data_IF_283355163245
#
_entry.id   IF_283355163245
#
_cell.length_a   1.000
_cell.length_b   1.000
_cell.length_c   1.000
_cell.angle_alpha   90.00
_cell.angle_beta   90.00
_cell.angle_gamma   90.00
#
_symmetry.space_group_name_H-M   'P 1'
#
loop_
_entity.id
_entity.type
_entity.pdbx_description
1 polymer ?
#
# COMPACT_ATOMS: atom_id res chain seq x y z
N UNK A 1 36.40 16.92 -17.07
CA UNK A 1 35.80 17.93 -15.92
C UNK A 1 35.12 17.39 -15.35
N UNK A 2 34.80 16.82 -13.74
CA UNK A 2 33.87 16.50 -13.20
C UNK A 2 32.24 17.47 -13.12
N UNK A 3 31.29 16.28 -13.51
CA UNK A 3 30.31 16.79 -13.50
C UNK A 3 29.31 17.75 -12.73
N UNK A 4 29.19 18.99 -13.01
CA UNK A 4 28.04 19.51 -12.10
C UNK A 4 26.88 18.73 -11.36
N UNK A 5 26.83 19.03 -10.18
CA UNK A 5 26.01 18.66 -9.37
C UNK A 5 25.09 19.66 -8.81
N UNK A 6 23.92 19.91 -9.02
CA UNK A 6 23.49 21.43 -8.25
C UNK A 6 22.03 20.70 -7.17
N UNK A 7 21.68 21.08 -6.48
CA UNK A 7 20.32 20.61 -5.86
C UNK A 7 19.62 22.12 -5.05
N UNK A 8 18.54 22.19 -5.53
CA UNK A 8 17.53 23.10 -5.47
C UNK A 8 16.44 23.05 -4.98
N UNK A 9 15.44 23.66 -4.72
CA UNK A 9 14.12 23.49 -4.41
C UNK A 9 13.30 23.56 -5.59
N UNK A 10 12.44 22.98 -5.93
CA UNK A 10 11.63 22.89 -7.07
C UNK A 10 10.82 24.04 -7.41
N UNK A 11 10.70 24.77 -8.34
CA UNK A 11 10.13 25.64 -9.38
C UNK A 11 8.97 25.69 -10.22
N UNK A 12 8.18 26.21 -9.94
CA UNK A 12 6.89 26.06 -11.12
C UNK A 12 7.18 25.51 -12.21
N UNK A 13 8.13 26.14 -12.78
CA UNK A 13 9.08 25.62 -14.35
C UNK A 13 9.41 24.27 -13.90
N UNK A 14 9.69 23.72 -13.24
CA UNK A 14 10.38 22.29 -13.43
C UNK A 14 9.12 21.23 -13.06
N UNK A 15 7.13 21.33 -13.25
CA UNK A 15 7.31 21.02 -13.70
C UNK A 15 6.67 19.54 -14.54
N UNK A 16 7.24 19.69 -15.82
CA UNK A 16 7.37 18.84 -17.10
C UNK A 16 8.62 18.03 -16.76
N UNK A 17 10.03 18.55 -16.08
CA UNK A 17 11.02 17.63 -15.75
C UNK A 17 10.45 16.51 -14.71
N UNK A 18 9.68 17.49 -13.56
CA UNK A 18 8.99 16.48 -12.68
C UNK A 18 8.38 15.07 -12.72
N UNK A 19 7.67 15.82 -13.84
CA UNK A 19 6.53 14.62 -14.30
C UNK A 19 7.09 13.65 -15.36
N UNK A 20 8.31 13.86 -15.91
CA UNK A 20 9.28 12.59 -16.56
C UNK A 20 9.86 11.74 -15.03
N UNK A 21 10.36 12.27 -14.10
CA UNK A 21 11.17 11.69 -13.42
C UNK A 21 10.11 10.87 -12.62
N UNK A 22 9.00 11.09 -12.28
CA UNK A 22 7.48 10.61 -11.51
C UNK A 22 7.08 9.60 -12.51
N UNK A 23 6.97 9.36 -13.78
CA UNK A 23 7.00 8.43 -15.10
C UNK A 23 7.68 7.23 -14.48
N UNK A 24 9.22 7.87 -14.76
CA UNK A 24 10.54 7.01 -14.98
C UNK A 24 10.81 5.96 -13.10
N UNK A 25 10.13 6.51 -11.98
CA UNK A 25 10.16 5.93 -11.10
C UNK A 25 8.92 4.95 -10.60
N UNK A 26 7.42 5.69 -11.46
CA UNK A 26 6.56 4.95 -11.31
C UNK A 26 6.66 3.49 -12.20
N UNK A 27 7.58 3.41 -13.45
CA UNK A 27 7.60 2.22 -14.14
C UNK A 27 8.47 1.32 -13.29
N UNK A 28 10.03 1.81 -13.16
CA UNK A 28 10.86 0.81 -12.44
C UNK A 28 10.17 0.68 -10.95
N UNK A 29 9.56 1.25 -9.92
CA UNK A 29 9.28 0.40 -8.81
C UNK A 29 7.93 -0.46 -8.31
N UNK A 30 7.30 -1.15 -9.61
CA UNK A 30 6.92 -2.15 -9.63
C UNK A 30 5.32 -2.41 -8.86
N UNK A 31 4.42 -1.66 -9.21
CA UNK A 31 3.69 -1.44 -9.00
C UNK A 31 2.56 -0.87 -7.43
N UNK A 32 3.86 -0.08 -6.50
CA UNK A 32 3.57 -0.20 -5.24
C UNK A 32 2.72 1.31 -4.59
N UNK A 33 2.16 1.84 -5.62
CA UNK A 33 1.17 2.95 -5.38
C UNK A 33 0.86 2.84 -6.88
N UNK A 34 -0.28 2.80 -7.30
CA UNK A 34 -1.03 2.87 -8.55
C UNK A 34 -1.65 4.26 -7.99
N UNK A 35 -1.12 5.57 -8.14
CA UNK A 35 -1.41 7.01 -8.46
C UNK A 35 -1.78 6.66 -9.91
N UNK A 36 -2.66 8.08 -9.85
CA UNK A 36 -3.00 8.45 -11.36
C UNK A 36 -1.71 9.20 -11.59
N UNK A 37 -1.01 9.42 -12.80
CA UNK A 37 -0.25 10.22 -13.37
C UNK A 37 -0.52 11.62 -12.96
N UNK A 38 0.36 12.68 -12.38
CA UNK A 38 -0.28 13.77 -12.29
C UNK A 38 -0.50 14.73 -13.50
N UNK A 39 -1.20 15.76 -13.51
CA UNK A 39 -1.10 16.75 -14.59
C UNK A 39 -0.52 17.70 -14.15
N UNK A 40 0.03 18.58 -15.03
CA UNK A 40 0.90 19.46 -15.12
C UNK A 40 0.42 20.90 -14.11
N UNK A 41 -0.91 20.79 -14.13
CA UNK A 41 -1.25 21.80 -13.43
C UNK A 41 -1.27 21.58 -11.81
N UNK A 42 -1.53 20.25 -11.51
CA UNK A 42 -1.82 19.55 -10.40
C UNK A 42 -0.66 19.74 -9.68
N UNK A 43 1.08 19.57 -10.50
CA UNK A 43 2.24 19.42 -10.54
C UNK A 43 2.95 20.99 -9.82
N UNK A 44 2.41 21.68 -10.88
CA UNK A 44 2.73 23.13 -10.21
C UNK A 44 1.82 24.15 -8.82
N UNK A 45 0.55 23.73 -8.98
CA UNK A 45 0.12 23.55 -7.62
C UNK A 45 0.79 23.19 -6.15
N UNK A 46 1.26 22.03 -7.00
CA UNK A 46 1.62 21.22 -5.70
C UNK A 46 3.23 21.84 -5.19
N UNK A 47 3.77 22.03 -6.12
CA UNK A 47 5.33 22.67 -5.61
C UNK A 47 5.08 23.99 -5.27
N UNK A 48 3.74 24.98 -5.66
CA UNK A 48 3.57 26.42 -4.79
C UNK A 48 3.09 25.93 -3.25
N UNK A 49 1.73 25.16 -3.18
CA UNK A 49 1.85 24.64 -1.87
C UNK A 49 3.17 24.23 -1.08
N UNK A 50 3.94 23.19 -1.34
CA UNK A 50 5.40 22.76 -0.66
C UNK A 50 5.79 23.92 -0.52
N UNK A 51 6.20 25.13 -1.13
CA UNK A 51 6.84 26.01 -1.12
C UNK A 51 6.45 27.21 0.27
N UNK A 52 5.47 26.87 0.19
CA UNK A 52 4.53 27.55 2.07
C UNK A 52 4.93 26.48 2.96
N UNK A 53 4.86 25.27 2.76
CA UNK A 53 4.86 24.53 3.72
C UNK A 53 5.74 23.81 4.90
N UNK A 54 6.49 24.59 5.82
CA UNK A 54 6.85 24.66 7.33
C UNK A 54 7.46 22.84 7.26
N UNK A 55 6.57 22.22 6.76
CA UNK A 55 6.88 20.96 7.28
C UNK A 55 7.09 20.20 6.01
N UNK A 56 7.23 20.54 4.84
CA UNK A 56 7.31 19.45 3.41
C UNK A 56 8.24 20.70 2.55
N UNK A 57 9.23 19.95 2.18
CA UNK A 57 10.42 20.37 1.10
C UNK A 57 10.58 19.52 -0.03
N UNK A 58 10.43 19.99 -1.37
CA UNK A 58 10.59 19.65 -2.88
C UNK A 58 11.95 20.39 -3.37
N UNK A 59 12.47 19.05 -3.11
CA UNK A 59 14.21 19.22 -4.08
C UNK A 59 14.07 18.70 -5.40
N UNK A 60 14.97 19.24 -6.32
CA UNK A 60 14.98 18.66 -7.39
C UNK A 60 16.93 18.81 -7.82
N UNK A 61 17.17 17.70 -8.06
CA UNK A 61 19.02 18.09 -8.74
C UNK A 61 19.29 18.35 -9.96
N UNK A 62 19.98 18.90 -10.49
CA UNK A 62 20.65 19.00 -11.91
C UNK A 62 21.72 17.88 -11.93
N UNK A 63 22.11 17.65 -13.20
CA UNK A 63 23.41 17.22 -13.17
C UNK A 63 23.62 17.73 -15.12
N UNK A 64 24.80 18.31 -15.12
CA UNK A 64 25.02 19.32 -16.36
C UNK A 64 23.80 20.50 -16.60
N UNK A 65 23.23 20.95 -15.50
CA UNK A 65 22.61 21.36 -15.76
C UNK A 65 20.91 21.17 -16.25
N UNK A 66 21.04 19.42 -16.12
CA UNK A 66 19.69 19.00 -16.61
C UNK A 66 19.08 17.90 -15.42
N UNK A 67 18.06 18.59 -15.19
CA UNK A 67 17.23 17.94 -14.44
C UNK A 67 17.01 16.27 -14.25
N UNK A 68 17.32 16.26 -13.72
CA UNK A 68 17.81 14.50 -13.15
C UNK A 68 17.67 13.50 -12.22
N UNK A 69 17.16 14.12 -11.18
CA UNK A 69 17.11 13.60 -9.85
C UNK A 69 15.49 14.68 -9.56
N UNK A 70 14.89 14.11 -8.49
CA UNK A 70 14.09 14.69 -7.41
C UNK A 70 13.62 14.23 -6.39
N UNK A 71 13.38 14.47 -4.92
CA UNK A 71 13.16 13.86 -3.94
C UNK A 71 11.89 14.93 -2.76
N UNK A 72 11.56 14.25 -1.98
CA UNK A 72 10.52 14.99 -1.28
C UNK A 72 10.54 14.43 -0.06
N UNK A 73 10.96 15.41 0.76
CA UNK A 73 11.25 15.92 2.34
C UNK A 73 10.28 16.29 3.18
N UNK A 74 9.66 15.47 4.16
CA UNK A 74 8.61 15.72 4.89
C UNK A 74 8.87 15.24 6.49
N UNK A 75 8.65 16.53 7.15
CA UNK A 75 8.87 16.21 8.70
C UNK A 75 7.43 15.69 9.49
N UNK A 76 8.19 14.62 10.04
CA UNK A 76 6.82 13.56 10.84
C UNK A 76 7.38 13.50 12.38
N UNK A 77 6.20 13.13 13.05
CA UNK A 77 6.70 12.50 14.45
C UNK A 77 7.74 11.28 14.39
N UNK A 78 8.61 10.84 15.29
CA UNK A 78 9.04 9.48 15.43
C UNK A 78 8.17 8.83 15.74
N UNK A 79 7.05 8.87 16.98
CA UNK A 79 6.15 8.63 17.85
C UNK A 79 4.88 9.61 18.58
N UNK A 80 4.37 8.80 19.10
CA UNK A 80 3.36 10.00 19.24
C UNK A 80 3.24 10.40 20.95
N UNK A 81 4.20 9.60 21.23
CA UNK A 81 5.19 9.78 22.53
C UNK A 81 6.19 10.89 22.48
N UNK A 82 6.73 10.95 21.70
CA UNK A 82 8.11 11.55 21.93
C UNK A 82 7.89 13.14 21.21
N UNK A 83 8.49 14.46 21.61
CA UNK A 83 8.70 15.66 21.21
C UNK A 83 9.45 15.32 19.77
N UNK A 84 10.36 14.61 19.84
CA UNK A 84 11.11 14.69 18.40
C UNK A 84 10.74 14.55 17.63
N UNK A 85 11.02 14.70 16.38
CA UNK A 85 10.65 14.63 14.49
C UNK A 85 11.93 13.88 14.41
N UNK A 86 11.48 13.04 12.68
CA UNK A 86 12.03 12.77 11.84
C UNK A 86 12.23 13.05 10.80
N UNK A 87 13.03 13.61 10.02
CA UNK A 87 13.02 14.09 8.48
C UNK A 87 12.56 12.60 7.44
N UNK A 88 11.54 12.61 7.13
CA UNK A 88 11.21 11.38 6.06
C UNK A 88 11.68 11.55 4.79
N UNK A 89 12.52 10.99 3.97
CA UNK A 89 12.80 11.24 2.53
C UNK A 89 11.80 10.25 2.30
N UNK A 90 11.01 10.94 0.81
CA UNK A 90 9.84 10.18 -0.59
C UNK A 90 10.65 10.45 -1.80
N UNK A 91 9.81 9.40 -2.41
CA UNK A 91 10.24 10.12 -3.76
C UNK A 91 11.77 9.74 -4.25
N UNK A 92 12.74 9.97 -3.72
CA UNK A 92 13.65 9.55 -4.07
C UNK A 92 14.01 9.02 -5.39
N UNK A 93 14.23 9.66 -6.23
CA UNK A 93 14.73 8.91 -7.85
C UNK A 93 15.53 10.07 -8.38
N UNK A 94 16.19 9.02 -9.20
CA UNK A 94 17.92 9.30 -10.35
C UNK A 94 17.88 8.82 -11.17
N UNK A 95 17.57 9.22 -12.43
CA UNK A 95 17.69 9.12 -13.96
C UNK A 95 18.88 8.19 -13.82
N UNK A 96 18.79 7.24 -14.86
CA UNK A 96 19.33 5.95 -15.05
C UNK A 96 20.82 6.49 -15.61
N UNK A 97 21.14 7.92 -16.64
CA UNK A 97 21.67 8.68 -17.24
C UNK A 97 22.59 9.48 -15.76
N UNK A 98 22.01 9.58 -14.86
CA UNK A 98 22.39 10.75 -13.50
C UNK A 98 23.12 9.84 -12.37
N UNK A 99 22.71 8.21 -12.54
CA UNK A 99 23.50 7.32 -11.61
C UNK A 99 24.71 7.28 -11.46
N UNK A 100 25.34 7.12 -10.46
CA UNK A 100 27.35 7.11 -10.20
C UNK A 100 27.68 8.22 -10.16
N UNK A 101 27.09 9.12 -10.61
CA UNK A 101 27.61 10.69 -10.58
C UNK A 101 28.23 11.50 -9.14
N UNK A 102 26.98 10.52 -8.30
CA UNK A 102 27.14 11.67 -6.76
C UNK A 102 25.75 12.02 -6.79
N UNK A 103 24.51 12.50 -7.57
CA UNK A 103 23.82 13.40 -7.66
C UNK A 103 22.95 12.39 -6.37
N UNK A 104 22.81 11.31 -6.07
CA UNK A 104 21.50 10.90 -4.86
C UNK A 104 22.46 11.04 -3.63
N UNK A 105 23.72 10.90 -3.85
CA UNK A 105 24.68 11.42 -2.53
C UNK A 105 24.47 12.62 -1.83
N UNK A 106 24.35 13.89 -3.23
CA UNK A 106 24.22 15.44 -2.63
C UNK A 106 22.72 15.75 -2.70
N UNK A 107 21.27 14.77 -3.03
CA UNK A 107 20.24 15.09 -2.77
C UNK A 107 19.88 14.32 -1.42
N UNK A 108 20.50 13.52 -0.99
CA UNK A 108 20.41 12.91 0.62
C UNK A 108 21.37 13.91 1.41
N UNK A 109 22.40 14.25 1.36
CA UNK A 109 22.97 15.67 1.67
C UNK A 109 22.18 16.90 2.09
N UNK A 110 21.57 16.85 0.90
CA UNK A 110 20.77 18.23 1.38
C UNK A 110 19.17 17.81 2.74
N UNK A 111 19.04 16.77 2.58
CA UNK A 111 18.00 16.14 3.08
C UNK A 111 18.48 16.12 4.71
N UNK A 112 19.64 15.51 4.93
CA UNK A 112 20.21 15.58 6.31
C UNK A 112 20.75 16.66 6.61
N UNK A 113 21.10 17.90 5.93
CA UNK A 113 21.65 19.15 6.26
C UNK A 113 19.89 19.66 6.81
N UNK A 114 18.91 19.59 5.77
CA UNK A 114 17.55 20.57 6.44
C UNK A 114 17.20 19.95 7.76
N UNK A 115 17.35 18.30 7.94
CA UNK A 115 16.83 17.50 9.48
C UNK A 115 17.69 18.39 9.98
N UNK A 116 18.86 18.46 10.20
CA UNK A 116 19.99 18.75 11.17
C UNK A 116 19.14 20.43 11.62
N UNK A 117 19.28 21.55 10.53
CA UNK A 117 18.84 22.55 10.63
C UNK A 117 17.42 22.64 11.29
N UNK A 118 16.15 22.13 10.88
CA UNK A 118 15.17 21.48 11.72
C UNK A 118 15.22 21.29 13.06
N UNK A 119 16.37 20.72 13.64
CA UNK A 119 16.54 20.05 14.61
C UNK A 119 15.98 18.67 14.66
N UNK A 120 15.86 17.84 13.42
CA UNK A 120 15.63 16.33 13.54
C UNK A 120 16.32 15.57 13.47
N UNK A 121 16.40 14.55 14.25
CA UNK A 121 17.57 13.93 14.70
C UNK A 121 17.87 12.42 14.54
N UNK A 122 16.97 12.36 13.16
CA UNK A 122 16.79 11.01 12.91
C UNK A 122 16.45 11.64 11.36
N UNK A 123 17.04 10.68 9.87
CA UNK A 123 16.95 10.54 8.84
C UNK A 123 15.86 9.38 7.98
N UNK A 124 14.73 9.28 7.94
CA UNK A 124 14.38 7.78 7.39
C UNK A 124 14.30 8.03 6.21
N UNK A 125 14.24 6.91 5.43
CA UNK A 125 14.08 6.95 3.47
C UNK A 125 13.16 5.85 3.33
N UNK A 126 12.06 6.07 2.35
CA UNK A 126 11.39 5.51 1.78
C UNK A 126 11.69 4.61 0.98
N UNK A 127 11.94 3.42 0.58
CA UNK A 127 12.57 2.88 -0.60
C UNK A 127 11.76 1.29 -0.95
N UNK A 128 11.37 0.77 -1.81
CA UNK A 128 10.44 -0.46 -2.40
C UNK A 128 11.57 -1.12 -2.32
N UNK A 129 11.08 -2.30 -1.16
CA UNK A 129 12.09 -3.24 -1.26
C UNK A 129 12.70 -4.24 -2.37
N UNK A 130 11.88 -4.07 -3.33
CA UNK A 130 12.47 -4.69 -4.94
C UNK A 130 13.75 -3.70 -5.33
N UNK A 131 13.96 -2.70 -4.65
CA UNK A 131 15.06 -1.36 -5.57
C UNK A 131 16.26 -2.06 -5.06
N UNK A 132 16.90 -2.73 -5.11
CA UNK A 132 17.91 -3.39 -4.57
C UNK A 132 19.30 -2.64 -4.50
N UNK A 133 19.21 -1.62 -5.57
CA UNK A 133 20.11 -1.15 -5.65
C UNK A 133 20.03 0.14 -4.57
N UNK A 134 18.90 0.71 -4.66
CA UNK A 134 18.68 1.69 -3.77
C UNK A 134 18.95 1.51 -2.39
N UNK A 135 18.96 0.39 -2.05
CA UNK A 135 18.59 -0.36 -0.45
C UNK A 135 19.70 -0.43 -0.41
N UNK A 136 20.84 -1.06 -1.00
CA UNK A 136 22.02 -0.82 -0.65
C UNK A 136 22.89 0.25 -0.90
N UNK A 137 22.88 1.11 -1.50
CA UNK A 137 23.15 2.63 -1.68
C UNK A 137 22.37 3.46 -0.08
N UNK A 138 21.99 3.10 0.14
CA UNK A 138 21.21 3.61 1.97
C UNK A 138 21.69 2.88 2.94
N UNK A 139 21.85 1.66 2.70
CA UNK A 139 22.31 0.93 3.94
C UNK A 139 24.18 1.28 3.63
N UNK A 140 24.78 1.95 2.81
CA UNK A 140 25.83 2.23 2.82
C UNK A 140 26.62 3.47 3.18
N UNK A 141 24.97 4.36 3.26
CA UNK A 141 24.97 5.71 4.32
C UNK A 141 24.84 5.56 5.80
N UNK A 142 24.24 4.30 6.14
CA UNK A 142 24.23 3.84 7.64
C UNK A 142 22.98 3.93 7.67
N UNK A 143 22.16 3.94 6.98
CA UNK A 143 20.57 3.65 7.26
C UNK A 143 20.14 2.61 7.48
N UNK A 144 19.56 1.59 8.62
CA UNK A 144 19.43 0.68 8.74
C UNK A 144 17.80 0.08 8.29
N UNK A 145 16.97 -1.05 7.78
CA UNK A 145 15.64 -0.93 7.49
C UNK A 145 14.99 -0.84 9.04
N UNK A 146 14.25 -0.04 9.42
CA UNK A 146 12.99 -0.04 10.61
C UNK A 146 11.89 -0.51 10.39
N UNK A 147 11.20 -0.52 8.91
CA UNK A 147 9.90 -0.74 8.92
C UNK A 147 9.38 -1.52 7.63
N UNK A 148 8.29 -1.91 7.58
CA UNK A 148 7.68 -2.50 5.94
C UNK A 148 6.13 -1.97 6.17
N UNK A 149 6.44 -1.12 5.04
CA UNK A 149 5.44 -0.29 4.85
C UNK A 149 4.15 -1.31 3.64
N UNK A 150 3.23 -1.21 3.74
CA UNK A 150 2.22 -2.23 3.10
C UNK A 150 1.22 -1.14 2.78
N UNK A 151 0.68 -1.37 1.47
CA UNK A 151 -0.98 0.14 0.93
C UNK A 151 -1.15 -0.47 0.06
N UNK A 152 -2.79 -0.50 0.28
CA UNK A 152 -3.75 -0.65 -0.73
C UNK A 152 -4.65 0.60 -0.76
N UNK A 153 -5.58 0.70 -1.87
CA UNK A 153 -6.50 1.73 -1.68
C UNK A 153 -7.73 0.99 -0.31
N UNK A 154 -8.44 2.43 0.22
CA UNK A 154 -9.25 2.08 1.69
C UNK A 154 -10.30 1.04 1.03
N UNK A 155 -10.65 1.05 0.17
CA UNK A 155 -12.01 0.46 -0.28
C UNK A 155 -11.76 -1.12 -0.70
N UNK A 156 -10.63 -0.79 -0.90
CA UNK A 156 -10.03 -2.62 -1.16
C UNK A 156 -9.98 -3.22 -0.28
N UNK A 157 -9.20 -2.67 0.88
CA UNK A 157 -9.78 -2.79 2.31
C UNK A 157 -10.38 -3.25 3.07
N UNK A 158 -11.65 -2.18 2.85
CA UNK A 158 -12.68 -2.46 3.43
C UNK A 158 -13.71 -3.72 2.89
N UNK A 159 -13.22 -3.42 1.59
CA UNK A 159 -14.14 -4.78 0.81
C UNK A 159 -13.54 -5.97 0.91
N UNK A 160 -12.45 -6.20 1.52
CA UNK A 160 -11.75 -7.67 1.98
C UNK A 160 -12.23 -7.76 3.38
N UNK A 161 -12.24 -6.96 4.24
CA UNK A 161 -12.55 -7.14 5.38
C UNK A 161 -14.11 -7.46 5.71
N UNK A 162 -14.84 -6.77 4.91
CA UNK A 162 -16.39 -7.13 4.97
C UNK A 162 -16.63 -8.14 4.31
N UNK A 163 -16.01 -8.94 3.38
CA UNK A 163 -16.32 -9.95 2.83
C UNK A 163 -15.74 -11.23 4.42
N UNK A 164 -15.13 -11.25 4.75
CA UNK A 164 -14.58 -11.88 6.21
C UNK A 164 -15.56 -11.93 6.80
N UNK A 165 -16.07 -10.47 7.39
CA UNK A 165 -17.14 -10.65 8.51
C UNK A 165 -18.55 -11.09 7.90
N UNK A 166 -18.93 -11.04 6.41
CA UNK A 166 -19.97 -11.45 5.99
C UNK A 166 -20.22 -13.06 6.97
N UNK A 167 -21.50 -13.14 7.74
CA UNK A 167 -21.90 -14.15 8.63
C UNK A 167 -22.13 -14.82 7.18
N UNK A 168 -21.52 -16.11 7.66
CA UNK A 168 -20.95 -17.41 6.20
C UNK A 168 -22.86 -17.86 5.66
N UNK A 169 -23.02 -16.71 4.93
CA UNK A 169 -24.99 -16.95 4.23
C UNK A 169 -25.06 -18.18 3.39
N UNK A 170 -23.59 -18.42 2.91
CA UNK A 170 -24.09 -19.87 2.20
C UNK A 170 -24.00 -20.72 3.28
N UNK A 171 -23.58 -20.92 4.43
CA UNK A 171 -23.43 -21.60 5.74
C UNK A 171 -24.62 -21.84 6.38
N UNK A 172 -25.67 -20.55 6.46
CA UNK A 172 -26.74 -19.85 7.21
C UNK A 172 -27.63 -20.70 5.89
N UNK A 173 -27.87 -20.40 4.41
CA UNK A 173 -28.64 -21.44 3.82
C UNK A 173 -28.36 -22.29 3.55
N UNK A 174 -27.10 -23.22 4.14
CA UNK A 174 -27.09 -24.45 3.77
C UNK A 174 -27.43 -24.89 5.19
N UNK A 175 -27.30 -24.57 6.05
CA UNK A 175 -28.12 -25.13 7.84
C UNK A 175 -29.71 -24.56 7.68
N UNK A 176 -30.19 -23.82 6.43
CA UNK A 176 -31.81 -23.70 6.25
C UNK A 176 -32.27 -25.16 5.31
N UNK A 177 -31.57 -25.14 4.50
CA UNK A 177 -31.75 -26.53 3.44
C UNK A 177 -31.66 -27.66 4.22
N UNK A 178 -31.08 -27.64 5.29
CA UNK A 178 -30.98 -29.17 5.89
C UNK A 178 -31.91 -29.35 6.87
N UNK A 179 -32.23 -28.26 7.69
CA UNK A 179 -33.23 -28.63 8.41
C UNK A 179 -34.67 -28.73 7.89
N UNK A 180 -34.77 -28.14 6.12
CA UNK A 180 -36.31 -27.98 6.16
C UNK A 180 -36.27 -29.66 5.24
N UNK A 181 -35.37 -30.22 4.63
CA UNK A 181 -34.69 -31.55 4.10
C UNK A 181 -35.22 -32.50 5.44
N UNK A 182 -34.70 -32.50 6.55
CA UNK A 182 -35.21 -32.88 7.50
C UNK A 182 -36.56 -33.20 8.35
N UNK A 183 -37.20 -31.99 8.12
CA UNK A 183 -38.56 -31.55 8.43
C UNK A 183 -39.25 -32.50 7.26
N UNK A 184 -38.80 -32.49 6.30
CA UNK A 184 -39.99 -32.78 4.99
C UNK A 184 -39.48 -34.51 5.21
N UNK A 185 -38.13 -34.97 5.66
CA UNK A 185 -38.38 -36.63 6.14
C UNK A 185 -39.08 -37.09 7.65
N UNK A 186 -38.92 -36.33 8.65
CA UNK A 186 -39.58 -36.30 9.84
C UNK A 186 -41.51 -36.49 9.13
N UNK A 187 -41.71 -35.48 8.32
CA UNK A 187 -43.50 -35.67 8.13
C UNK A 187 -43.57 -37.05 7.19
N UNK A 188 -42.76 -37.83 7.28
CA UNK A 188 -43.01 -38.86 6.02
C UNK A 188 -42.59 -40.39 7.04
N UNK A 189 -43.43 -40.70 8.33
CA UNK A 189 -43.45 -41.72 9.01
C UNK A 189 -44.46 -42.51 8.96
N UNK A 190 -45.23 -43.96 8.45
CA UNK A 190 -45.99 -44.77 8.54
C UNK A 190 -47.12 -45.25 9.78
N UNK A 191 -47.57 -44.92 10.22
CA UNK A 191 -48.70 -45.70 11.36
C UNK A 191 -49.43 -45.00 12.26
N UNK A 192 -50.66 -45.05 11.86
CA UNK A 192 -51.36 -46.28 11.94
C UNK A 192 -52.78 -46.09 11.74
N UNK A 193 -53.79 -46.74 11.15
CA UNK A 193 -54.81 -47.83 12.21
C UNK A 193 -55.11 -48.70 11.69
N UNK A 194 -54.62 -50.10 12.69
CA UNK A 194 -55.26 -51.52 12.48
C UNK A 194 -56.47 -51.14 13.35
N UNK A 195 -57.45 -51.67 13.03
CA UNK A 195 -58.29 -52.86 13.97
C UNK A 195 -59.63 -53.19 13.55
N UNK A 196 -60.31 -55.12 13.00
CA UNK A 196 -60.25 -55.72 14.74
C UNK A 196 -60.64 -57.13 13.89
N UNK A 197 -59.96 -57.77 14.71
CA UNK A 197 -60.81 -59.26 15.40
C UNK A 197 -61.32 -60.22 14.29
N UNK A 198 -61.41 -61.49 14.60
CA UNK A 198 -60.64 -62.70 15.62
C UNK A 198 -61.15 -64.18 15.08
N UNK A 199 -60.40 -65.06 15.85
CA UNK A 199 -60.16 -66.03 14.68
C UNK A 199 -60.80 -67.48 15.25
N UNK A 200 -60.25 -68.59 14.86
CA UNK A 200 -60.01 -70.32 15.18
C UNK A 200 -60.90 -71.38 15.06
N UNK A 201 -61.13 -71.72 13.55
CA UNK A 201 -61.01 -73.27 13.62
C UNK A 201 -61.35 -74.51 14.33
N UNK A 202 -61.74 -75.49 14.11
CA UNK A 202 -61.54 -76.32 12.88
C UNK A 202 -62.38 -77.95 12.32
N UNK A 203 -61.81 -78.06 11.52
CA UNK A 203 -62.26 -79.62 10.54
C UNK A 203 -63.09 -80.09 10.24
N UNK A 204 -63.45 -81.19 9.08
CA UNK A 204 -63.34 -82.23 8.41
C UNK A 204 -64.36 -82.76 7.22
N UNK A 205 -63.73 -83.91 6.77
CA UNK A 205 -63.94 -84.60 5.20
C UNK A 205 -64.97 -84.80 4.85
N UNK A 206 -65.18 -84.73 3.91
CA UNK A 206 -66.37 -85.24 2.87
C UNK A 206 -65.92 -85.75 0.84
N UNK A 207 -65.28 -86.56 0.51
CA UNK A 207 -65.49 -87.03 -1.15
C UNK A 207 -65.61 -86.06 -2.21
#
# INVERSE_FOLDING_TARGET
MAAAIEVRDARPDDAAGLMTLWGEMSIGAGHQRVLAAPTPESVRASIERLGNDPAGRLLVGELDGHLSGMVYLRRTPISPWHAEDTMTVEYLHVTDRARRHGLGKALIAEAAAWAEHENCPYLGVVAPAVAREANRFLARLGLSQAAVLRFAATHTVRRRLAAEHAPNLLAMLSSRRSVIARRAQLGRHPGETADLSSPAEPESAGR
#
